data_IF_667622122412
#
_entry.id   IF_667622122412
#
_cell.length_a   1.000
_cell.length_b   1.000
_cell.length_c   1.000
_cell.angle_alpha   90.00
_cell.angle_beta   90.00
_cell.angle_gamma   90.00
#
_symmetry.space_group_name_H-M   'P 1'
#
loop_
_entity.id
_entity.type
_entity.pdbx_description
1 polymer ?
#
# COMPACT_ATOMS: atom_id res chain seq x y z
N UNK A 1 -29.04 5.73 7.06
CA UNK A 1 -28.04 5.78 5.86
C UNK A 1 -27.60 3.93 6.00
N UNK A 2 -28.53 3.09 4.84
CA UNK A 2 -27.72 1.41 4.91
C UNK A 2 -27.21 1.86 4.35
N UNK A 3 -26.17 0.49 5.44
CA UNK A 3 -24.58 0.10 4.39
C UNK A 3 -25.01 -0.89 3.75
N UNK A 4 -24.35 -0.72 2.49
CA UNK A 4 -24.63 -1.62 1.20
C UNK A 4 -22.89 -1.77 0.76
N UNK A 5 -23.62 -3.03 -0.15
CA UNK A 5 -21.75 -3.45 -0.54
C UNK A 5 -20.92 -4.22 0.40
N UNK A 6 -21.97 -5.18 1.56
CA UNK A 6 -21.33 -6.11 2.20
C UNK A 6 -20.49 -7.43 1.55
N UNK A 7 -19.43 -7.86 2.31
CA UNK A 7 -18.20 -8.45 1.40
C UNK A 7 -17.82 -8.97 3.00
N UNK A 8 -17.10 -10.44 2.53
CA UNK A 8 -16.62 -11.16 3.62
C UNK A 8 -15.72 -12.54 2.92
N UNK A 9 -14.40 -13.11 3.62
CA UNK A 9 -14.07 -13.77 2.93
C UNK A 9 -14.29 -14.96 3.55
N UNK A 10 -15.39 -15.12 4.44
CA UNK A 10 -16.19 -16.60 4.82
C UNK A 10 -17.11 -16.76 3.75
N UNK A 11 -16.93 -17.94 2.86
CA UNK A 11 -18.29 -18.30 2.27
C UNK A 11 -19.76 -18.81 3.00
N UNK A 12 -19.81 -19.20 4.07
CA UNK A 12 -20.57 -19.65 4.44
C UNK A 12 -21.62 -18.26 4.97
N UNK A 13 -20.83 -17.16 5.70
CA UNK A 13 -21.63 -16.39 5.68
C UNK A 13 -21.97 -15.46 4.52
N UNK A 14 -20.95 -15.80 3.39
CA UNK A 14 -22.03 -14.48 2.10
C UNK A 14 -22.73 -15.44 1.15
N UNK A 15 -22.76 -17.03 2.06
CA UNK A 15 -24.20 -17.77 1.30
C UNK A 15 -25.43 -16.94 2.07
N UNK A 16 -25.39 -17.09 3.96
CA UNK A 16 -26.59 -16.26 4.15
C UNK A 16 -26.65 -15.06 4.24
N UNK A 17 -25.71 -14.36 4.06
CA UNK A 17 -25.80 -13.06 3.69
C UNK A 17 -26.79 -13.23 2.54
N UNK A 18 -26.73 -13.60 1.16
CA UNK A 18 -27.31 -13.81 -0.06
C UNK A 18 -28.47 -14.21 0.13
N UNK A 19 -28.68 -15.13 1.15
CA UNK A 19 -29.94 -15.82 1.28
C UNK A 19 -31.28 -15.09 2.41
N UNK A 20 -30.36 -14.00 3.01
CA UNK A 20 -31.32 -12.76 3.87
C UNK A 20 -31.41 -11.71 3.49
N UNK A 21 -31.20 -11.70 1.96
CA UNK A 21 -31.16 -10.52 0.96
C UNK A 21 -30.41 -9.07 1.52
N UNK A 22 -29.15 -9.75 1.81
CA UNK A 22 -28.51 -8.32 2.00
C UNK A 22 -27.76 -7.84 0.55
N UNK A 23 -27.61 -6.80 0.53
CA UNK A 23 -26.63 -5.80 -0.51
C UNK A 23 -25.13 -6.25 -0.21
N UNK A 24 -24.79 -7.50 -1.10
CA UNK A 24 -23.66 -8.40 -1.17
C UNK A 24 -22.76 -7.29 -2.83
N UNK A 25 -20.84 -7.50 -2.40
CA UNK A 25 -20.40 -7.15 -3.51
C UNK A 25 -19.55 -8.38 -3.66
N UNK A 26 -18.95 -8.72 -4.84
CA UNK A 26 -19.24 -8.01 -6.09
C UNK A 26 -20.20 -8.66 -6.82
N UNK A 27 -20.92 -7.74 -7.33
CA UNK A 27 -22.11 -8.36 -8.43
C UNK A 27 -21.13 -7.65 -9.76
N UNK A 28 -21.34 -8.54 -10.81
CA UNK A 28 -20.04 -8.70 -12.01
C UNK A 28 -19.60 -7.49 -12.20
N UNK A 29 -18.33 -7.38 -12.75
CA UNK A 29 -17.81 -6.48 -13.99
C UNK A 29 -17.83 -4.97 -13.21
N UNK A 30 -17.14 -4.32 -12.30
CA UNK A 30 -16.50 -3.64 -12.11
C UNK A 30 -15.11 -3.57 -11.66
N UNK A 31 -14.16 -2.97 -12.31
CA UNK A 31 -12.69 -2.86 -12.55
C UNK A 31 -11.95 -3.88 -12.69
N UNK A 32 -11.20 -3.85 -13.29
CA UNK A 32 -9.84 -4.60 -13.79
C UNK A 32 -9.01 -5.60 -12.80
N UNK A 33 -9.56 -6.17 -11.84
CA UNK A 33 -9.10 -6.40 -10.71
C UNK A 33 -9.57 -8.36 -10.82
N UNK A 34 -8.95 -9.06 -10.20
CA UNK A 34 -9.28 -10.62 -9.90
C UNK A 34 -10.39 -11.14 -10.03
N UNK A 35 -10.92 -12.17 -10.27
CA UNK A 35 -12.20 -12.87 -9.26
C UNK A 35 -12.05 -12.64 -7.82
N UNK A 36 -12.30 -12.10 -7.30
CA UNK A 36 -12.23 -11.99 -5.68
C UNK A 36 -11.36 -10.82 -4.98
N UNK A 37 -11.03 -9.83 -6.28
CA UNK A 37 -10.38 -8.93 -5.40
C UNK A 37 -11.14 -7.35 -5.39
N UNK A 38 -11.47 -7.14 -4.16
CA UNK A 38 -12.16 -5.54 -4.04
C UNK A 38 -11.12 -4.75 -3.30
N UNK A 39 -11.89 -3.38 -3.24
CA UNK A 39 -11.11 -2.00 -2.60
C UNK A 39 -11.33 -2.17 -1.12
N UNK A 40 -10.63 -1.98 -0.65
CA UNK A 40 -10.60 -1.56 1.37
C UNK A 40 -9.72 -0.05 1.96
N UNK A 41 -10.32 1.01 2.21
CA UNK A 41 -9.59 1.74 2.27
C UNK A 41 -8.08 2.14 1.07
N UNK A 42 -8.70 2.35 -0.10
CA UNK A 42 -7.77 2.38 -0.97
C UNK A 42 -6.82 1.41 -1.41
N UNK A 43 -6.65 -0.05 -0.54
CA UNK A 43 -5.47 -0.96 -0.79
C UNK A 43 -6.75 -1.91 -1.26
N UNK A 44 -6.36 -2.89 -2.05
CA UNK A 44 -6.51 -3.91 -2.98
C UNK A 44 -6.58 -4.77 -1.64
N UNK A 45 -7.82 -5.96 -1.73
CA UNK A 45 -7.88 -7.25 -0.63
C UNK A 45 -8.32 -8.19 -1.38
N UNK A 46 -7.58 -8.90 -1.64
CA UNK A 46 -8.29 -10.66 -2.07
C UNK A 46 -9.38 -10.98 -0.72
N UNK A 47 -10.35 -11.41 -1.19
CA UNK A 47 -11.30 -11.90 -0.08
C UNK A 47 -11.27 -13.38 0.06
N UNK A 48 -10.32 -13.98 -0.86
CA UNK A 48 -10.55 -15.58 -1.18
C UNK A 48 -9.34 -16.19 -0.18
N UNK A 49 -8.28 -15.46 -0.83
CA UNK A 49 -6.74 -15.44 0.11
C UNK A 49 -6.75 -14.97 1.34
N UNK A 50 -7.73 -14.01 1.89
CA UNK A 50 -7.38 -13.12 3.15
C UNK A 50 -6.33 -12.12 2.97
N UNK A 51 -6.08 -11.92 1.92
CA UNK A 51 -4.58 -10.61 2.29
C UNK A 51 -4.75 -9.26 1.48
N UNK A 52 -4.24 -8.35 1.86
CA UNK A 52 -4.13 -6.80 1.54
C UNK A 52 -2.77 -6.95 0.62
N UNK A 53 -3.31 -6.02 -0.26
CA UNK A 53 -2.53 -5.73 -1.49
C UNK A 53 -1.96 -4.20 -2.55
N UNK A 54 -1.26 -3.79 -2.50
CA UNK A 54 -0.89 -2.88 -2.84
C UNK A 54 -0.99 -2.96 -4.38
N UNK A 55 -1.76 -1.75 -4.90
CA UNK A 55 -1.78 -1.50 -6.41
C UNK A 55 -1.07 -0.65 -6.80
N UNK A 56 -0.14 -1.29 -7.57
CA UNK A 56 1.14 -0.11 -8.01
C UNK A 56 1.07 0.16 -9.90
N UNK A 57 0.09 -0.25 -10.32
CA UNK A 57 -0.15 -0.44 -11.54
C UNK A 57 0.19 1.13 -12.47
N UNK A 58 -0.59 2.05 -11.72
CA UNK A 58 -0.51 3.53 -12.20
C UNK A 58 0.67 4.01 -11.74
N UNK A 59 1.62 3.86 -10.56
CA UNK A 59 2.66 4.06 -10.11
C UNK A 59 3.85 3.72 -11.35
N UNK A 60 3.67 2.18 -11.59
CA UNK A 60 4.43 1.88 -12.57
C UNK A 60 4.39 2.28 -13.90
N UNK A 61 3.34 2.43 -14.47
CA UNK A 61 3.20 3.48 -15.44
C UNK A 61 3.66 4.95 -15.73
N UNK A 62 3.10 5.61 -13.93
CA UNK A 62 3.78 6.90 -14.15
C UNK A 62 5.22 6.74 -14.36
N UNK A 63 5.87 5.94 -13.35
CA UNK A 63 7.57 5.67 -13.36
C UNK A 63 8.40 5.30 -14.61
N UNK A 64 7.91 4.99 -15.84
CA UNK A 64 8.23 4.32 -16.77
C UNK A 64 8.26 5.19 -18.07
N UNK A 65 8.04 6.62 -17.95
CA UNK A 65 7.81 8.33 -18.35
C UNK A 65 9.50 8.30 -18.34
N UNK A 66 10.03 7.70 -17.34
CA UNK A 66 11.70 8.12 -17.26
C UNK A 66 12.14 9.51 -16.69
N UNK A 67 11.20 10.36 -15.83
CA UNK A 67 11.67 11.41 -15.55
C UNK A 67 12.84 11.86 -14.59
N UNK A 68 13.92 12.50 -14.49
CA UNK A 68 14.72 12.89 -13.25
C UNK A 68 14.52 14.03 -12.92
N UNK A 69 13.43 14.30 -12.30
CA UNK A 69 13.45 15.68 -11.43
C UNK A 69 12.92 15.82 -10.29
N UNK A 70 12.84 16.83 -9.79
CA UNK A 70 12.47 16.86 -8.37
C UNK A 70 10.77 16.97 -7.83
N UNK A 71 10.00 17.25 -9.13
CA UNK A 71 8.83 17.24 -9.35
C UNK A 71 8.41 16.22 -9.66
N UNK A 72 9.08 15.23 -10.03
CA UNK A 72 8.59 13.88 -11.04
C UNK A 72 8.57 13.00 -9.75
N UNK A 73 9.64 12.84 -8.97
CA UNK A 73 9.72 12.27 -7.55
C UNK A 73 8.21 12.51 -6.69
N UNK A 74 7.97 13.77 -6.31
CA UNK A 74 7.37 14.20 -5.56
C UNK A 74 5.79 13.44 -5.94
N UNK A 75 5.89 13.44 -7.53
CA UNK A 75 4.42 13.10 -8.01
C UNK A 75 4.46 12.21 -7.56
N UNK A 76 5.49 11.17 -8.12
CA UNK A 76 5.50 9.50 -8.16
C UNK A 76 4.96 8.87 -6.13
N UNK A 77 5.55 9.80 -5.25
CA UNK A 77 5.24 9.15 -4.16
C UNK A 77 3.95 9.38 -3.78
N UNK A 78 3.82 10.84 -3.76
CA UNK A 78 2.04 11.37 -3.68
C UNK A 78 1.02 10.27 -4.82
N UNK A 79 1.45 9.80 -5.89
CA UNK A 79 0.47 8.76 -6.20
C UNK A 79 0.82 7.16 -5.18
N UNK A 80 1.25 7.17 -3.89
CA UNK A 80 1.00 6.00 -3.11
C UNK A 80 0.21 6.21 -1.91
N UNK A 81 -0.85 5.66 -2.11
CA UNK A 81 -1.75 5.51 -0.39
C UNK A 81 -1.50 4.52 0.03
N UNK A 82 -1.39 4.85 1.34
CA UNK A 82 -0.93 3.92 2.28
C UNK A 82 -1.49 4.14 3.51
N UNK A 83 -2.63 3.78 3.66
CA UNK A 83 -3.35 4.63 5.09
C UNK A 83 -2.98 3.46 6.23
N UNK A 84 -2.43 2.44 6.05
CA UNK A 84 -1.81 1.80 6.90
C UNK A 84 -0.71 1.24 7.65
N UNK A 85 0.19 2.15 6.74
CA UNK A 85 1.98 2.46 6.72
C UNK A 85 2.33 1.62 6.49
N UNK A 86 1.99 0.42 5.58
CA UNK A 86 2.43 -0.94 5.43
C UNK A 86 3.46 -0.90 4.44
N UNK A 87 3.49 0.13 3.45
CA UNK A 87 4.17 0.29 2.72
C UNK A 87 5.83 1.32 3.12
N UNK A 88 5.18 1.79 4.69
CA UNK A 88 6.29 2.77 5.02
C UNK A 88 7.89 2.78 5.11
N UNK A 89 8.19 1.60 5.29
CA UNK A 89 9.95 1.33 5.08
C UNK A 89 10.21 1.65 3.31
N UNK A 90 9.21 1.13 2.57
CA UNK A 90 9.42 1.69 0.71
C UNK A 90 9.50 3.15 0.71
N UNK A 91 8.37 3.64 1.10
CA UNK A 91 8.08 5.15 0.83
C UNK A 91 8.87 6.28 1.69
N UNK A 92 9.10 5.91 2.98
CA UNK A 92 10.16 6.39 3.86
C UNK A 92 11.69 7.28 3.08
N UNK A 93 11.91 6.43 2.37
CA UNK A 93 13.47 6.39 1.30
C UNK A 93 13.49 7.46 0.58
N UNK A 94 11.97 7.65 -0.18
CA UNK A 94 12.18 8.74 -0.95
C UNK A 94 11.33 10.10 -0.30
N UNK A 95 11.33 10.10 0.21
CA UNK A 95 10.81 11.59 1.55
C UNK A 95 12.33 12.11 1.77
N UNK A 96 13.08 11.01 2.39
CA UNK A 96 14.12 11.23 2.90
C UNK A 96 14.88 11.69 1.88
N UNK A 97 14.57 11.61 0.52
CA UNK A 97 15.64 11.45 -1.09
C UNK A 97 15.01 13.17 -1.04
N UNK A 98 13.67 13.22 -1.09
CA UNK A 98 12.95 15.12 -1.13
C UNK A 98 13.75 15.84 -0.31
N UNK A 99 13.69 15.12 0.95
CA UNK A 99 14.38 16.22 1.67
C UNK A 99 15.88 16.54 1.49
N UNK A 100 16.50 15.88 0.70
CA UNK A 100 17.93 16.06 0.61
C UNK A 100 17.77 17.23 -0.54
N UNK A 101 16.93 16.67 -1.58
CA UNK A 101 16.75 17.55 -2.69
C UNK A 101 16.30 19.11 -2.14
N UNK A 102 15.48 19.24 -1.10
CA UNK A 102 15.46 20.46 -0.57
C UNK A 102 16.72 21.41 -0.35
N UNK A 103 17.10 20.30 0.65
CA UNK A 103 18.26 20.92 1.06
C UNK A 103 19.47 21.34 0.12
N UNK A 104 19.84 20.56 -0.83
CA UNK A 104 20.43 21.11 -1.94
C UNK A 104 19.95 22.03 -2.75
N UNK A 105 18.60 22.36 -2.33
CA UNK A 105 17.97 23.57 -3.07
C UNK A 105 17.92 23.50 -4.58
N UNK A 106 17.95 22.63 -5.00
CA UNK A 106 17.17 21.80 -6.82
C UNK A 106 16.08 22.40 -6.86
N UNK A 107 15.95 22.89 -7.91
CA UNK A 107 14.35 23.43 -8.05
C UNK A 107 13.94 22.58 -8.88
N UNK A 108 12.48 22.45 -9.03
CA UNK A 108 11.31 21.84 -9.65
C UNK A 108 11.47 21.06 -10.80
N UNK A 109 12.22 21.30 -11.83
CA UNK A 109 12.18 21.03 -13.06
C UNK A 109 14.08 21.04 -13.51
N UNK A 110 14.82 20.87 -12.12
CA UNK A 110 15.94 20.64 -12.53
C UNK A 110 16.17 19.21 -12.46
N UNK A 111 17.56 18.83 -13.75
CA UNK A 111 17.98 17.04 -13.23
C UNK A 111 18.53 16.97 -12.16
N UNK A 112 18.10 15.96 -12.12
CA UNK A 112 18.38 15.24 -10.10
C UNK A 112 19.90 15.07 -10.17
N UNK A 113 20.53 15.58 -8.99
CA UNK A 113 22.51 15.34 -9.03
C UNK A 113 22.38 13.25 -9.44
N UNK A 114 23.68 13.27 -9.56
CA UNK A 114 24.09 11.84 -9.81
C UNK A 114 23.36 10.84 -8.64
N UNK A 115 24.23 11.06 -7.31
CA UNK A 115 23.70 10.58 -6.45
C UNK A 115 22.21 10.32 -5.67
N UNK A 116 21.28 11.42 -6.27
CA UNK A 116 20.05 10.54 -6.20
C UNK A 116 19.24 10.32 -7.16
N UNK A 117 20.04 10.57 -8.26
CA UNK A 117 19.40 9.42 -9.82
C UNK A 117 19.52 8.34 -9.31
N UNK A 118 20.69 7.75 -8.99
CA UNK A 118 21.13 6.39 -8.62
C UNK A 118 20.03 5.81 -7.80
N UNK A 119 19.95 6.75 -6.49
CA UNK A 119 19.09 6.02 -5.81
C UNK A 119 17.18 6.21 -5.70
N UNK A 120 17.00 7.00 -6.47
CA UNK A 120 15.77 7.06 -7.60
C UNK A 120 15.68 6.01 -8.23
N UNK A 121 16.42 5.78 -9.00
CA UNK A 121 16.10 4.41 -10.25
C UNK A 121 15.98 3.14 -9.62
N UNK A 122 17.25 2.68 -8.40
CA UNK A 122 16.65 1.60 -7.73
C UNK A 122 15.57 1.28 -6.94
N UNK A 123 15.12 2.26 -6.42
CA UNK A 123 13.60 2.66 -6.14
C UNK A 123 12.31 2.18 -6.76
N UNK A 124 12.80 2.79 -8.69
CA UNK A 124 11.47 2.72 -9.41
C UNK A 124 11.91 0.74 -9.41
N UNK A 125 12.95 0.81 -9.66
CA UNK A 125 12.89 -1.06 -10.12
C UNK A 125 12.69 -1.86 -8.86
N UNK A 126 12.84 -1.69 -7.59
CA UNK A 126 12.25 -2.37 -6.31
C UNK A 126 10.87 -2.23 -6.25
N UNK A 127 10.39 -0.67 -7.29
CA UNK A 127 8.95 -1.40 -6.96
C UNK A 127 8.36 -1.90 -7.93
N UNK A 128 8.96 -2.42 -8.82
CA UNK A 128 7.84 -3.54 -9.56
C UNK A 128 8.04 -5.26 -9.01
N UNK A 129 8.35 -5.17 -7.66
CA UNK A 129 8.15 -6.21 -6.77
C UNK A 129 6.93 -5.69 -5.55
N UNK A 130 7.02 -4.83 -5.41
CA UNK A 130 6.14 -3.85 -4.47
C UNK A 130 4.03 -4.66 -4.75
N UNK A 131 4.22 -4.96 -5.68
CA UNK A 131 3.08 -5.28 -6.47
C UNK A 131 2.22 -7.19 -6.02
N UNK A 132 3.58 -7.57 -5.83
CA UNK A 132 3.27 -8.98 -4.86
C UNK A 132 3.28 -9.23 -3.79
N UNK A 133 3.19 -8.44 -2.98
CA UNK A 133 3.63 -7.96 -1.52
C UNK A 133 1.88 -8.59 -1.21
N UNK A 134 1.87 -9.30 -0.24
CA UNK A 134 0.57 -9.94 0.11
C UNK A 134 0.82 -9.90 1.58
N UNK A 135 -0.28 -9.26 2.40
CA UNK A 135 0.13 -8.97 3.34
C UNK A 135 -1.29 -9.75 4.76
N UNK A 136 -1.13 -10.29 5.22
CA UNK A 136 -2.19 -10.88 6.05
C UNK A 136 -3.33 -9.94 6.69
N UNK A 137 -4.57 -9.74 6.23
CA UNK A 137 -5.48 -8.64 6.47
C UNK A 137 -5.97 -8.80 7.94
N UNK A 138 -6.07 -10.70 8.51
CA UNK A 138 -6.23 -10.76 9.79
C UNK A 138 -4.80 -10.94 10.57
N UNK A 139 -5.29 -10.30 11.66
CA UNK A 139 -3.36 -10.32 12.49
C UNK A 139 -3.61 -11.38 13.28
N UNK A 140 -4.99 -11.59 14.08
CA UNK A 140 -4.95 -12.55 14.89
C UNK A 140 -5.34 -13.67 14.44
N UNK A 141 -5.06 -14.98 14.54
CA UNK A 141 -5.83 -16.46 13.78
C UNK A 141 -6.58 -16.85 15.27
N UNK A 142 -7.55 -16.96 14.76
CA UNK A 142 -8.71 -17.79 15.33
C UNK A 142 -8.49 -18.88 15.67
N UNK A 143 -7.05 -19.68 15.64
CA UNK A 143 -5.87 -20.93 16.42
C UNK A 143 -5.64 -20.39 17.53
N UNK A 144 -5.34 -19.20 17.81
CA UNK A 144 -4.37 -18.64 19.07
C UNK A 144 -6.02 -18.85 20.00
N UNK A 145 -5.69 -19.90 20.79
CA UNK A 145 -6.36 -20.15 22.38
C UNK A 145 -5.80 -19.54 23.55
N UNK A 146 -5.11 -18.17 23.11
CA UNK A 146 -4.66 -17.25 24.56
C UNK A 146 -5.63 -16.32 24.69
N UNK A 147 -5.69 -16.34 25.93
CA UNK A 147 -6.76 -15.23 26.49
C UNK A 147 -5.76 -14.20 26.59
N UNK A 148 -4.60 -13.81 26.54
CA UNK A 148 -3.76 -12.76 26.86
C UNK A 148 -3.44 -12.21 25.37
N UNK A 149 -3.70 -11.84 24.96
CA UNK A 149 -3.17 -10.46 23.42
C UNK A 149 -2.77 -9.29 23.95
N UNK A 150 -0.63 -9.40 23.82
CA UNK A 150 -0.15 -8.13 24.04
C UNK A 150 -0.17 -7.65 22.58
N UNK A 151 -0.11 -6.01 22.69
CA UNK A 151 0.56 -5.57 21.38
C UNK A 151 1.83 -4.35 21.32
N UNK A 152 2.90 -5.35 20.76
CA UNK A 152 4.26 -4.92 21.01
C UNK A 152 4.29 -3.77 19.98
N UNK A 153 5.21 -2.46 20.26
CA UNK A 153 5.09 -1.15 20.10
C UNK A 153 7.39 -0.89 19.69
N UNK A 154 7.53 -0.88 19.03
CA UNK A 154 9.09 -1.09 19.06
C UNK A 154 9.36 0.25 17.76
N UNK A 155 9.65 1.23 18.56
CA UNK A 155 10.62 2.52 17.74
C UNK A 155 11.77 2.73 17.56
N UNK A 156 12.56 3.13 16.13
CA UNK A 156 13.66 3.29 16.27
C UNK A 156 13.83 4.74 15.75
N UNK A 157 14.71 5.69 15.81
CA UNK A 157 14.60 7.10 15.27
C UNK A 157 16.42 7.22 14.92
N UNK A 158 16.43 7.51 13.73
CA UNK A 158 17.46 7.94 13.09
C UNK A 158 18.08 9.70 13.22
N UNK A 159 18.73 9.83 12.12
CA UNK A 159 18.72 11.42 12.02
C UNK A 159 18.15 12.10 10.32
N UNK A 160 17.74 10.87 9.86
CA UNK A 160 17.31 11.15 8.87
C UNK A 160 15.48 10.57 8.93
N UNK A 161 14.92 9.58 10.02
CA UNK A 161 13.61 9.81 9.86
C UNK A 161 13.36 9.11 11.45
N UNK A 162 12.03 9.22 11.78
CA UNK A 162 11.63 8.60 13.36
C UNK A 162 10.43 6.94 12.31
N UNK A 163 10.46 5.95 13.02
CA UNK A 163 9.68 4.75 12.71
C UNK A 163 9.39 4.08 13.68
N UNK A 164 8.17 3.41 13.65
CA UNK A 164 8.23 3.04 14.78
C UNK A 164 6.62 1.80 13.81
N UNK A 165 7.38 0.26 14.47
CA UNK A 165 6.28 -0.85 14.08
C UNK A 165 5.58 -1.22 14.97
N UNK A 166 4.25 -1.95 15.14
CA UNK A 166 3.51 -2.54 15.87
C UNK A 166 3.33 -4.25 15.29
N UNK A 167 3.45 -5.11 16.27
CA UNK A 167 2.86 -6.60 16.30
C UNK A 167 2.02 -6.96 17.00
#
# INVERSE_FOLDING_TARGET
MDLRKWITNNANLMEQWKKENFDVYPIHETVSLGANETKVLGLSWNTHEDYLTTDTKSLLEFVSLDKNTKRFILQAVGKIFDPLGLMSPFTVRMKCLLQDLWKEEIQWGDPLPSHIEKEWKKWCEELTHLGSLKIPRLVLDSTLLEDNIELHSFCDASKKAYGTAIY
#
